data_IF_231668912915
#
_entry.id   IF_231668912915
#
_cell.length_a   1.000
_cell.length_b   1.000
_cell.length_c   1.000
_cell.angle_alpha   90.00
_cell.angle_beta   90.00
_cell.angle_gamma   90.00
#
_symmetry.space_group_name_H-M   'P 1'
#
loop_
_entity.id
_entity.type
_entity.pdbx_description
1 polymer ?
#
# COMPACT_ATOMS: atom_id res chain seq x y z
N UNK A 1 31.63 31.05 23.47
CA UNK A 1 31.35 29.89 23.41
C UNK A 1 29.51 29.61 23.73
N UNK A 2 29.11 30.67 24.92
CA UNK A 2 27.59 30.63 24.96
C UNK A 2 26.63 30.22 23.75
N UNK A 3 26.84 31.47 22.89
CA UNK A 3 25.95 31.11 21.72
C UNK A 3 25.69 30.37 20.81
N UNK A 4 27.40 29.72 20.40
CA UNK A 4 27.26 28.16 19.81
C UNK A 4 26.18 27.12 20.09
N UNK A 5 26.52 26.74 21.53
CA UNK A 5 25.23 26.17 22.23
C UNK A 5 23.87 26.08 22.18
N UNK A 6 23.33 27.60 22.00
CA UNK A 6 22.02 28.24 21.54
C UNK A 6 22.28 27.12 20.50
N UNK A 7 22.53 27.98 19.48
CA UNK A 7 22.52 27.74 18.22
C UNK A 7 22.00 26.16 17.86
N UNK A 8 23.14 25.87 18.46
CA UNK A 8 23.15 23.97 18.08
C UNK A 8 21.39 23.62 18.37
N UNK A 9 21.27 23.68 19.59
CA UNK A 9 19.83 23.42 20.38
C UNK A 9 18.86 23.73 19.62
N UNK A 10 18.51 25.12 18.98
CA UNK A 10 17.57 25.73 18.21
C UNK A 10 17.58 24.66 16.95
N UNK A 11 19.14 24.80 16.53
CA UNK A 11 19.16 24.11 14.83
C UNK A 11 18.55 22.05 15.32
N UNK A 12 18.79 22.01 16.68
CA UNK A 12 18.55 20.29 16.84
C UNK A 12 17.03 20.30 17.27
N UNK A 13 16.02 21.27 17.85
CA UNK A 13 14.61 21.28 18.27
C UNK A 13 14.28 21.75 16.83
N UNK A 14 14.48 22.31 15.32
CA UNK A 14 13.95 22.33 14.35
C UNK A 14 14.10 21.18 13.32
N UNK A 15 15.20 20.55 13.57
CA UNK A 15 15.17 19.46 12.92
C UNK A 15 14.26 18.04 13.35
N UNK A 16 14.12 18.44 14.77
CA UNK A 16 13.37 17.54 15.43
C UNK A 16 11.44 17.56 14.54
N UNK A 17 11.22 19.19 15.43
CA UNK A 17 10.36 19.08 14.80
C UNK A 17 9.67 18.90 13.10
N UNK A 18 10.58 19.54 12.32
CA UNK A 18 10.76 18.96 10.77
C UNK A 18 10.52 17.50 10.51
N UNK A 19 11.17 16.38 11.23
CA UNK A 19 11.25 15.16 11.53
C UNK A 19 9.96 14.77 11.82
N UNK A 20 9.30 14.90 13.07
CA UNK A 20 7.82 14.51 13.66
C UNK A 20 7.05 15.10 12.60
N UNK A 21 6.62 16.21 11.99
CA UNK A 21 6.59 16.15 10.68
C UNK A 21 6.41 15.29 9.44
N UNK A 22 7.09 15.12 9.40
CA UNK A 22 7.57 14.20 8.18
C UNK A 22 7.30 12.63 8.50
N UNK A 23 7.29 12.14 9.47
CA UNK A 23 7.12 10.78 10.23
C UNK A 23 5.11 10.58 10.07
N UNK A 24 4.35 11.57 10.89
CA UNK A 24 2.95 11.60 9.99
C UNK A 24 2.74 11.95 8.96
N UNK A 25 3.80 11.80 8.12
CA UNK A 25 3.03 11.51 6.24
C UNK A 25 3.52 10.57 5.79
N UNK A 26 4.34 9.42 6.59
CA UNK A 26 4.43 8.42 6.09
C UNK A 26 3.62 7.36 6.49
N UNK A 27 2.14 7.60 6.33
CA UNK A 27 1.29 6.48 6.63
C UNK A 27 1.48 5.26 5.32
N UNK A 28 1.25 4.10 5.72
CA UNK A 28 0.74 2.85 5.13
C UNK A 28 0.24 3.33 3.40
N UNK A 29 -0.44 3.81 2.88
CA UNK A 29 -0.61 4.93 1.64
C UNK A 29 0.03 4.50 0.70
N UNK A 30 1.52 5.00 0.82
CA UNK A 30 2.53 5.07 -0.34
C UNK A 30 2.96 3.39 -0.62
N UNK A 31 3.36 2.70 0.29
CA UNK A 31 3.54 1.37 -0.27
C UNK A 31 2.08 0.45 -0.84
N UNK A 32 0.89 1.12 -0.92
CA UNK A 32 0.03 0.36 -1.22
C UNK A 32 -0.46 1.40 -2.87
N UNK A 33 -0.10 2.26 -2.68
CA UNK A 33 -0.21 2.92 -4.40
C UNK A 33 0.31 2.59 -5.32
N UNK A 34 1.65 2.49 -4.99
CA UNK A 34 2.61 1.64 -6.18
C UNK A 34 2.44 0.69 -6.38
N UNK A 35 1.86 -0.49 -5.65
CA UNK A 35 1.54 -1.92 -5.83
C UNK A 35 -0.10 -2.07 -6.88
N UNK A 36 -0.68 -1.00 -6.34
CA UNK A 36 -2.08 -1.08 -7.26
C UNK A 36 -2.30 -0.92 -8.63
N UNK A 37 -0.79 -0.12 -8.98
CA UNK A 37 -0.95 -0.32 -10.70
C UNK A 37 -0.30 -0.86 -11.63
N UNK A 38 0.29 -2.00 -11.71
CA UNK A 38 0.60 -2.93 -11.81
C UNK A 38 0.16 -4.38 -11.66
N UNK A 39 -0.67 -4.61 -11.32
CA UNK A 39 -1.48 -5.59 -10.81
C UNK A 39 -1.52 -6.64 -11.69
N UNK A 40 -1.22 -7.96 -11.75
CA UNK A 40 -1.48 -9.13 -12.79
C UNK A 40 -3.31 -9.10 -12.61
N UNK A 41 -3.27 -9.42 -13.81
CA UNK A 41 -5.37 -9.52 -13.89
C UNK A 41 -5.63 -11.09 -13.10
N UNK A 42 -6.50 -11.19 -12.47
CA UNK A 42 -7.03 -12.58 -12.24
C UNK A 42 -8.38 -12.85 -12.31
N UNK A 43 -8.74 -13.90 -12.79
CA UNK A 43 -10.35 -14.22 -12.73
C UNK A 43 -10.78 -14.33 -11.43
N UNK A 44 -12.16 -13.68 -11.28
CA UNK A 44 -13.07 -13.43 -10.07
C UNK A 44 -13.75 -15.34 -10.22
N UNK A 45 -14.19 -15.19 -8.85
CA UNK A 45 -15.00 -16.94 -8.73
C UNK A 45 -16.28 -16.94 -9.68
N UNK A 46 -17.00 -15.44 -9.75
CA UNK A 46 -18.01 -15.07 -10.49
C UNK A 46 -17.64 -15.50 -12.06
N UNK A 47 -16.47 -15.59 -12.44
CA UNK A 47 -16.36 -15.89 -14.37
C UNK A 47 -16.16 -17.40 -14.43
N UNK A 48 -16.84 -18.21 -13.49
CA UNK A 48 -16.73 -19.67 -13.91
C UNK A 48 -15.44 -20.31 -13.89
N UNK A 49 -15.58 -21.95 -14.43
CA UNK A 49 -13.96 -22.56 -14.41
C UNK A 49 -13.14 -21.64 -15.61
N UNK A 50 -14.05 -21.36 -16.73
CA UNK A 50 -13.17 -20.80 -18.22
C UNK A 50 -12.50 -19.41 -17.91
N UNK A 51 -11.02 -19.84 -17.80
CA UNK A 51 -10.25 -18.64 -17.76
C UNK A 51 -10.23 -17.84 -19.41
N UNK A 52 -10.44 -18.55 -20.58
CA UNK A 52 -10.77 -17.83 -21.74
C UNK A 52 -11.80 -17.06 -22.06
N UNK A 53 -12.69 -17.23 -21.36
CA UNK A 53 -13.98 -16.41 -21.60
C UNK A 53 -14.17 -15.14 -20.27
N UNK A 54 -13.24 -15.81 -18.80
CA UNK A 54 -13.01 -15.01 -17.98
C UNK A 54 -13.02 -12.82 -18.31
N UNK A 55 -13.74 -12.31 -17.38
CA UNK A 55 -13.81 -10.85 -17.82
C UNK A 55 -12.31 -10.69 -17.14
N UNK A 56 -11.42 -11.23 -16.40
CA UNK A 56 -9.97 -10.72 -15.46
C UNK A 56 -10.85 -9.63 -14.80
N UNK A 57 -11.64 -9.38 -14.22
CA UNK A 57 -12.05 -7.93 -13.26
C UNK A 57 -11.25 -7.72 -12.47
N UNK A 58 -10.35 -9.23 -11.66
CA UNK A 58 -9.73 -9.19 -10.32
C UNK A 58 -8.35 -8.37 -10.59
N UNK A 59 -7.87 -8.10 -9.76
CA UNK A 59 -6.23 -7.57 -9.30
C UNK A 59 -5.61 -8.40 -8.79
N UNK A 60 -4.34 -8.83 -8.86
CA UNK A 60 -3.78 -9.56 -7.58
C UNK A 60 -3.00 -8.64 -6.59
N UNK A 61 -3.00 -8.86 -5.41
CA UNK A 61 -2.75 -8.05 -4.62
C UNK A 61 -1.89 -8.92 -3.64
N UNK A 62 -0.36 -8.45 -3.14
CA UNK A 62 0.26 -9.42 -2.10
C UNK A 62 -0.32 -8.88 -0.94
N UNK A 63 -0.29 -10.05 -0.27
CA UNK A 63 -0.68 -10.54 1.11
C UNK A 63 -2.09 -10.63 0.86
N UNK A 64 -2.88 -9.38 1.67
CA UNK A 64 -4.20 -9.17 1.88
C UNK A 64 -4.91 -7.98 0.69
N UNK A 65 -6.40 -7.79 0.50
CA UNK A 65 -7.45 -6.92 -0.36
C UNK A 65 -6.51 -5.86 0.42
N UNK A 66 -6.78 -4.55 -0.28
CA UNK A 66 -6.73 -2.97 0.37
C UNK A 66 -7.94 -2.66 0.62
N UNK A 67 -7.39 -1.60 1.80
CA UNK A 67 -8.84 -1.13 1.79
C UNK A 67 -9.86 -0.27 0.76
N UNK A 68 -11.62 -1.12 0.68
CA UNK A 68 -12.45 -0.40 -0.83
C UNK A 68 -12.57 -1.54 -1.88
N UNK A 69 -11.03 -2.70 -1.17
CA UNK A 69 -11.38 -4.19 -2.25
C UNK A 69 -12.40 -5.32 -1.33
N UNK A 70 -12.77 -6.35 -1.94
CA UNK A 70 -13.13 -7.44 -1.32
C UNK A 70 -12.39 -8.40 -2.53
N UNK A 71 -12.03 -9.46 -1.55
CA UNK A 71 -11.96 -10.98 -2.33
C UNK A 71 -12.61 -11.21 -2.61
N UNK A 72 -12.27 -11.77 -4.31
CA UNK A 72 -13.09 -11.57 -5.35
C UNK A 72 -12.70 -13.33 -5.62
N UNK A 73 -12.00 -13.57 -5.34
CA UNK A 73 -11.42 -15.71 -5.44
C UNK A 73 -11.43 -16.17 -4.07
N UNK A 74 -12.42 -17.15 -3.51
CA UNK A 74 -12.05 -17.82 -2.61
C UNK A 74 -10.36 -18.23 -2.07
N UNK A 75 -9.62 -18.31 -2.95
CA UNK A 75 -8.03 -18.57 -2.79
C UNK A 75 -7.82 -18.42 -4.29
N UNK A 76 -6.62 -17.64 -4.23
CA UNK A 76 -5.15 -17.62 -4.95
C UNK A 76 -4.30 -18.10 -4.72
N UNK A 77 -3.71 -17.57 -3.75
CA UNK A 77 -2.21 -18.26 -3.26
C UNK A 77 -2.29 -17.75 -1.86
N UNK A 78 -1.58 -18.58 -1.56
CA UNK A 78 -0.72 -18.57 -0.04
C UNK A 78 -0.42 -17.12 0.42
N UNK A 79 0.13 -15.96 -0.32
CA UNK A 79 0.86 -14.89 -0.17
C UNK A 79 0.34 -13.70 -1.40
N UNK A 80 -0.56 -14.32 -1.62
CA UNK A 80 -1.05 -12.88 -2.31
C UNK A 80 -2.71 -13.40 -2.54
N UNK A 81 -3.18 -12.26 -2.97
CA UNK A 81 -5.32 -12.63 -2.67
C UNK A 81 -5.65 -11.76 -4.20
N UNK A 82 -6.34 -12.15 -4.99
CA UNK A 82 -7.74 -11.87 -5.44
C UNK A 82 -8.64 -11.13 -5.93
N UNK A 83 -8.35 -9.68 -5.70
CA UNK A 83 -9.43 -8.40 -5.20
C UNK A 83 -10.29 -7.86 -6.35
N UNK A 84 -11.28 -7.33 -6.35
CA UNK A 84 -12.08 -6.38 -7.05
C UNK A 84 -12.76 -5.09 -5.71
N UNK A 85 -13.24 -4.27 -6.50
CA UNK A 85 -13.60 -3.43 -6.04
C UNK A 85 -15.13 -3.86 -5.84
#
# INVERSE_FOLDING_TARGET
MASFKIVIVCLALLVAVASARRRDMMSDDELDYHYSKRGIPCACDSDGPDIRSASLSGIVWMGSCPSGWKKCKSYYSIVADCCNQ
#
